data_IF_715140213329
#
_entry.id   IF_715140213329
#
_cell.length_a   1.000
_cell.length_b   1.000
_cell.length_c   1.000
_cell.angle_alpha   90.00
_cell.angle_beta   90.00
_cell.angle_gamma   90.00
#
_symmetry.space_group_name_H-M   'P 1'
#
loop_
_entity.id
_entity.type
_entity.pdbx_description
1 polymer ?
#
# COMPACT_ATOMS: atom_id res chain seq x y z
N UNK A 1 -27.91 0.42 -9.50
CA UNK A 1 -27.94 -0.92 -8.54
C UNK A 1 -27.31 -0.18 -7.34
N UNK A 2 -27.67 -1.39 -6.04
CA UNK A 2 -27.09 -0.87 -5.12
C UNK A 2 -25.56 -0.04 -4.70
N UNK A 3 -25.25 0.51 -3.48
CA UNK A 3 -24.18 0.71 -3.55
C UNK A 3 -23.65 0.22 -2.83
N UNK A 4 -21.97 -0.10 -3.42
CA UNK A 4 -21.00 -0.76 -3.10
C UNK A 4 -20.26 -0.91 -1.73
N UNK A 5 -20.76 -1.63 -0.78
CA UNK A 5 -20.01 -1.12 0.57
C UNK A 5 -18.94 -1.39 0.79
N UNK A 6 -18.09 -0.52 1.89
CA UNK A 6 -16.79 -1.42 2.54
C UNK A 6 -16.99 -2.94 2.77
N UNK A 7 -16.03 -3.07 2.79
CA UNK A 7 -15.98 -4.81 3.68
C UNK A 7 -16.10 -4.74 4.85
N UNK A 8 -16.98 -5.89 5.36
CA UNK A 8 -16.49 -5.83 7.17
C UNK A 8 -15.75 -6.07 7.99
N UNK A 9 -14.91 -5.13 8.08
CA UNK A 9 -13.76 -4.90 8.84
C UNK A 9 -13.53 -3.79 9.72
N UNK A 10 -12.63 -4.10 10.65
CA UNK A 10 -12.69 -3.10 11.47
C UNK A 10 -12.41 -1.69 11.42
N UNK A 11 -11.79 -1.42 10.43
CA UNK A 11 -11.59 0.34 9.24
C UNK A 11 -13.10 0.72 9.38
N UNK A 12 -13.72 -0.27 8.33
CA UNK A 12 -15.11 0.30 7.84
C UNK A 12 -16.02 0.62 8.99
N UNK A 13 -15.74 -0.58 10.13
CA UNK A 13 -16.21 -0.41 11.53
C UNK A 13 -16.10 1.43 11.59
N UNK A 14 -14.93 1.76 12.12
CA UNK A 14 -14.39 2.34 13.44
C UNK A 14 -13.55 3.26 12.07
N UNK A 15 -14.37 4.10 10.78
CA UNK A 15 -14.20 5.04 9.83
C UNK A 15 -15.08 6.02 10.68
N UNK A 16 -13.95 7.25 10.79
CA UNK A 16 -14.42 8.58 10.86
C UNK A 16 -15.58 9.65 10.35
N UNK A 17 -15.38 9.43 9.01
CA UNK A 17 -16.15 10.26 7.71
C UNK A 17 -17.18 9.12 6.97
N UNK A 18 -18.71 9.67 7.47
CA UNK A 18 -19.28 8.26 6.84
C UNK A 18 -20.06 9.38 5.61
N UNK A 19 -19.31 10.17 5.01
CA UNK A 19 -20.26 11.51 4.02
C UNK A 19 -20.02 10.42 3.23
N UNK A 20 -21.39 10.22 1.93
CA UNK A 20 -21.41 9.98 0.81
C UNK A 20 -21.14 10.63 -0.56
N UNK A 21 -20.84 10.57 -1.00
CA UNK A 21 -20.16 11.31 -2.54
C UNK A 21 -21.07 10.60 -3.12
N UNK A 22 -21.91 11.97 -4.04
CA UNK A 22 -22.34 11.80 -5.07
C UNK A 22 -21.74 10.98 -6.21
N UNK A 23 -22.86 10.52 -7.04
CA UNK A 23 -23.19 9.61 -8.24
C UNK A 23 -22.47 10.62 -9.59
N UNK A 24 -21.74 10.40 -10.36
CA UNK A 24 -21.24 11.14 -11.75
C UNK A 24 -23.11 11.23 -12.45
N UNK A 25 -23.59 12.23 -12.67
CA UNK A 25 -24.51 11.68 -13.78
C UNK A 25 -24.95 13.17 -14.43
N UNK A 26 -23.79 13.58 -15.17
CA UNK A 26 -23.45 14.35 -16.10
C UNK A 26 -22.43 14.19 -16.74
N UNK A 27 -22.47 14.86 -17.49
CA UNK A 27 -20.91 15.75 -18.68
C UNK A 27 -20.16 16.97 -18.28
N UNK A 28 -18.64 16.60 -17.63
CA UNK A 28 -17.90 17.89 -16.86
C UNK A 28 -16.99 17.43 -17.67
N UNK A 29 -16.18 18.15 -17.23
CA UNK A 29 -14.77 19.10 -17.88
C UNK A 29 -13.97 19.16 -16.84
N UNK A 30 -12.69 18.84 -17.22
CA UNK A 30 -11.69 19.18 -15.85
C UNK A 30 -10.37 19.12 -16.67
N UNK A 31 -9.40 19.49 -16.19
CA UNK A 31 -7.64 19.22 -16.27
C UNK A 31 -7.22 17.90 -16.44
N UNK A 32 -7.45 17.13 -15.14
CA UNK A 32 -7.59 15.69 -15.47
C UNK A 32 -8.43 15.03 -14.60
N UNK A 33 -8.76 13.96 -15.14
CA UNK A 33 -9.72 12.65 -14.84
C UNK A 33 -9.04 11.67 -13.93
N UNK A 34 -9.14 11.57 -12.50
CA UNK A 34 -8.22 10.47 -11.60
C UNK A 34 -9.47 9.33 -11.61
N UNK A 35 -9.10 7.97 -12.05
CA UNK A 35 -9.78 6.41 -12.30
C UNK A 35 -9.02 5.82 -11.00
N UNK A 36 -10.12 5.79 -9.33
CA UNK A 36 -9.49 5.33 -8.15
C UNK A 36 -9.70 6.19 -7.68
N UNK A 37 -9.91 6.04 -5.86
CA UNK A 37 -9.96 6.96 -5.05
C UNK A 37 -9.01 6.31 -4.26
N UNK A 38 -8.26 5.93 -4.32
CA UNK A 38 -7.16 4.84 -3.41
C UNK A 38 -5.89 6.00 -3.36
N UNK A 39 -4.82 5.54 -2.09
CA UNK A 39 -3.92 6.55 -2.05
C UNK A 39 -3.24 7.16 -3.21
N UNK A 40 -3.01 6.19 -4.16
CA UNK A 40 -2.53 6.44 -5.76
C UNK A 40 -3.11 7.97 -6.25
N UNK A 41 -4.31 7.55 -6.39
CA UNK A 41 -5.31 8.40 -6.85
C UNK A 41 -5.53 10.04 -6.47
N UNK A 42 -5.95 9.36 -4.52
CA UNK A 42 -6.08 10.80 -3.91
C UNK A 42 -4.35 11.85 -3.80
N UNK A 43 -3.09 10.96 -3.67
CA UNK A 43 -2.28 11.80 -3.69
C UNK A 43 -1.88 12.27 -5.18
N UNK A 44 -2.11 11.73 -6.18
CA UNK A 44 -1.97 12.35 -7.49
C UNK A 44 -2.93 13.58 -7.79
N UNK A 45 -4.69 13.47 -7.42
CA UNK A 45 -5.38 14.61 -7.00
C UNK A 45 -5.11 15.45 -5.92
N UNK A 46 -4.56 15.68 -5.09
CA UNK A 46 -3.71 16.77 -3.83
C UNK A 46 -2.67 17.50 -4.71
N UNK A 47 -1.70 16.43 -4.95
CA UNK A 47 -0.45 17.38 -5.77
C UNK A 47 -0.91 18.39 -6.58
N UNK A 48 -2.10 17.83 -7.65
CA UNK A 48 -2.43 18.53 -8.83
C UNK A 48 -3.27 19.85 -8.82
N UNK A 49 -4.01 19.38 -7.45
CA UNK A 49 -5.20 20.16 -7.31
C UNK A 49 -3.81 21.50 -6.38
N UNK A 50 -2.96 21.39 -5.74
CA UNK A 50 -2.42 21.99 -5.38
C UNK A 50 -1.21 22.93 -6.57
N UNK A 51 -0.87 22.18 -7.92
CA UNK A 51 -0.30 23.02 -8.82
C UNK A 51 -1.28 23.88 -9.71
N UNK A 52 -2.46 24.21 -9.31
CA UNK A 52 -3.49 24.64 -9.64
C UNK A 52 -4.50 23.80 -10.42
N UNK A 53 -4.56 22.36 -10.97
CA UNK A 53 -5.15 22.22 -11.93
C UNK A 53 -6.49 21.51 -11.37
N UNK A 54 -7.42 21.04 -12.45
CA UNK A 54 -8.82 21.12 -12.15
C UNK A 54 -8.68 19.47 -11.93
N UNK A 55 -9.40 19.08 -11.00
CA UNK A 55 -9.34 17.27 -10.95
C UNK A 55 -10.78 17.06 -10.79
N UNK A 56 -11.06 15.73 -11.20
CA UNK A 56 -12.36 15.12 -10.87
C UNK A 56 -11.66 13.93 -10.95
N UNK A 57 -12.23 13.05 -9.59
CA UNK A 57 -12.01 11.98 -9.00
C UNK A 57 -12.92 10.89 -9.20
N UNK A 58 -13.16 9.77 -9.83
CA UNK A 58 -14.01 8.55 -10.58
C UNK A 58 -13.66 7.12 -9.48
N UNK A 59 -14.57 7.08 -8.59
CA UNK A 59 -14.28 5.37 -7.63
C UNK A 59 -15.48 4.85 -8.11
N UNK A 60 -14.75 3.56 -8.60
CA UNK A 60 -16.22 2.63 -8.85
C UNK A 60 -17.12 2.17 -7.29
N UNK A 61 -16.64 2.08 -6.02
CA UNK A 61 -17.47 1.60 -4.78
C UNK A 61 -17.05 3.06 -3.71
N UNK A 62 -16.58 3.12 -3.02
CA UNK A 62 -15.95 4.18 -1.80
C UNK A 62 -14.33 4.52 -1.81
N UNK A 63 -14.30 5.83 -1.57
CA UNK A 63 -13.43 6.09 -1.09
C UNK A 63 -12.25 4.74 -0.30
N UNK A 64 -10.86 4.75 -0.65
CA UNK A 64 -10.45 3.37 0.04
C UNK A 64 -10.73 2.11 0.04
N UNK A 65 -11.99 1.91 -0.93
CA UNK A 65 -13.14 0.57 -0.67
C UNK A 65 -11.79 -0.41 -1.22
N UNK A 66 -10.73 -0.31 -2.23
CA UNK A 66 -9.65 -1.44 -2.36
C UNK A 66 -8.42 -1.55 -1.34
N UNK A 67 -7.46 -1.79 -1.57
CA UNK A 67 -6.55 -2.06 -0.98
C UNK A 67 -6.07 -0.84 0.16
N UNK A 68 -6.60 0.44 -0.16
CA UNK A 68 -5.67 1.60 0.72
C UNK A 68 -6.32 1.55 1.76
N UNK A 69 -7.58 1.02 2.03
CA UNK A 69 -8.57 1.19 2.90
C UNK A 69 -8.41 -0.50 3.96
N UNK A 70 -7.92 -0.95 3.50
CA UNK A 70 -7.94 -2.75 3.98
C UNK A 70 -5.92 -3.42 4.30
N UNK A 71 -5.39 -2.63 3.88
CA UNK A 71 -3.64 -2.75 4.07
C UNK A 71 -3.82 -3.37 5.81
N UNK A 72 -2.39 -3.60 6.62
CA UNK A 72 -1.91 -3.16 7.44
C UNK A 72 -2.36 -2.21 8.23
N UNK A 73 -2.05 -0.84 7.89
CA UNK A 73 -2.09 0.53 8.32
C UNK A 73 -0.47 0.71 8.36
N UNK A 74 0.68 0.14 8.49
CA UNK A 74 2.06 0.18 8.27
C UNK A 74 2.70 1.00 7.45
N UNK A 75 3.40 2.13 7.66
CA UNK A 75 4.38 2.96 6.65
C UNK A 75 5.51 2.55 7.01
N UNK A 76 5.76 1.61 6.20
CA UNK A 76 7.10 0.91 5.50
C UNK A 76 7.92 1.75 4.04
N UNK A 77 8.87 2.79 4.96
CA UNK A 77 10.09 3.17 4.04
C UNK A 77 10.59 2.07 2.70
N UNK A 78 11.18 2.89 1.49
CA UNK A 78 11.66 2.24 0.01
C UNK A 78 10.66 0.83 -0.30
N UNK A 79 10.91 0.55 -1.18
CA UNK A 79 10.16 -0.38 -2.02
C UNK A 79 10.19 -1.64 -1.63
N UNK A 80 9.50 -2.59 -2.07
CA UNK A 80 9.41 -4.09 -2.22
C UNK A 80 10.65 -4.68 -2.86
N UNK A 81 11.54 -4.35 -3.20
CA UNK A 81 12.77 -4.74 -3.49
C UNK A 81 13.75 -3.17 -2.98
N UNK A 82 14.87 -3.84 -2.72
CA UNK A 82 15.85 -3.29 -1.77
C UNK A 82 16.22 -2.35 -2.91
N UNK A 83 17.10 -1.07 -2.58
CA UNK A 83 17.75 0.07 -3.34
C UNK A 83 18.79 -0.95 -4.46
N UNK A 84 19.85 -1.95 -3.54
CA UNK A 84 21.00 -2.10 -4.26
C UNK A 84 20.24 -2.76 -5.40
N UNK A 85 19.10 -3.99 -5.64
CA UNK A 85 18.32 -4.60 -6.07
C UNK A 85 18.12 -4.14 -7.47
N UNK A 86 17.45 -2.58 -7.36
CA UNK A 86 16.71 -1.83 -8.36
C UNK A 86 18.53 -1.13 -8.52
N UNK A 87 19.09 -0.35 -8.46
CA UNK A 87 20.72 -0.07 -8.68
C UNK A 87 21.36 -1.40 -9.84
N UNK A 88 21.81 -2.33 -9.39
CA UNK A 88 21.99 -3.68 -10.26
C UNK A 88 20.95 -3.89 -11.92
N UNK A 89 19.80 -3.70 -11.43
CA UNK A 89 18.76 -3.72 -12.83
C UNK A 89 18.90 -2.13 -13.40
N UNK A 90 18.80 -0.87 -13.36
CA UNK A 90 19.10 0.04 -13.82
C UNK A 90 20.51 0.95 -13.81
N UNK A 91 21.14 0.55 -13.14
CA UNK A 91 22.76 1.01 -13.10
C UNK A 91 23.15 1.94 -11.71
N UNK A 92 24.12 2.21 -11.51
CA UNK A 92 24.48 3.04 -10.14
C UNK A 92 23.66 4.93 -10.14
N UNK A 93 23.86 5.24 -11.45
CA UNK A 93 23.28 6.36 -11.66
C UNK A 93 21.82 6.82 -11.24
N UNK A 94 21.43 6.16 -12.33
CA UNK A 94 19.74 5.82 -11.72
C UNK A 94 19.44 5.45 -10.58
N UNK A 95 19.75 4.01 -9.96
CA UNK A 95 19.98 3.94 -8.37
C UNK A 95 20.04 4.58 -7.43
N UNK A 96 20.73 5.96 -7.88
CA UNK A 96 20.87 7.44 -6.77
C UNK A 96 19.46 7.74 -6.18
N UNK A 97 18.84 7.46 -7.91
CA UNK A 97 17.85 8.45 -8.01
C UNK A 97 16.51 7.88 -7.02
N UNK A 98 16.30 6.27 -7.59
CA UNK A 98 15.39 5.79 -6.64
C UNK A 98 15.77 5.64 -4.96
N UNK A 99 16.93 5.91 -4.56
CA UNK A 99 17.62 5.46 -3.25
C UNK A 99 16.72 7.25 -2.93
N UNK A 100 17.25 8.52 -3.10
CA UNK A 100 16.85 9.54 -2.61
C UNK A 100 15.19 9.69 -3.08
N UNK A 101 14.37 9.07 -3.82
CA UNK A 101 12.85 9.18 -3.32
C UNK A 101 12.19 7.77 -2.64
N UNK A 102 13.39 6.85 -2.41
CA UNK A 102 12.55 5.57 -1.42
C UNK A 102 12.08 6.19 -0.03
N UNK A 103 12.59 7.28 0.49
CA UNK A 103 11.68 7.98 1.65
C UNK A 103 10.82 9.02 2.17
N UNK A 104 10.76 9.37 0.75
CA UNK A 104 9.70 10.66 0.42
C UNK A 104 8.37 10.26 0.71
N UNK A 105 7.57 9.07 0.21
CA UNK A 105 6.25 8.66 0.35
C UNK A 105 5.82 8.55 1.91
N UNK A 106 6.67 8.09 2.72
CA UNK A 106 6.45 8.17 4.19
C UNK A 106 6.23 9.85 4.76
N UNK A 107 7.51 10.33 4.17
CA UNK A 107 7.20 12.05 4.79
C UNK A 107 5.65 12.47 3.90
N UNK A 108 6.05 12.17 2.67
CA UNK A 108 4.12 13.04 2.41
C UNK A 108 3.20 12.55 3.09
N UNK A 109 2.99 11.09 3.45
CA UNK A 109 1.71 10.71 4.55
C UNK A 109 1.99 11.99 5.48
N UNK A 110 3.16 11.81 6.33
CA UNK A 110 3.14 12.82 7.76
C UNK A 110 2.75 14.31 7.20
N UNK A 111 3.82 15.15 6.06
CA UNK A 111 2.92 16.12 5.72
C UNK A 111 1.40 16.78 5.26
N UNK A 112 0.64 15.37 4.78
CA UNK A 112 -1.00 15.77 4.60
C UNK A 112 -1.19 15.91 5.92
N UNK A 113 -1.18 14.27 6.50
CA UNK A 113 -1.79 14.64 7.93
C UNK A 113 -1.80 15.83 8.77
N UNK A 114 -0.38 16.66 9.10
CA UNK A 114 -0.08 17.71 9.70
C UNK A 114 -0.98 18.70 8.74
N UNK A 115 -0.81 19.24 7.47
CA UNK A 115 -1.37 20.10 6.97
C UNK A 115 -2.96 20.21 6.44
N UNK A 116 -3.38 19.09 6.55
CA UNK A 116 -4.86 19.17 6.58
C UNK A 116 -5.81 18.26 7.79
N UNK A 117 -4.88 17.82 9.03
CA UNK A 117 -4.88 17.78 9.81
C UNK A 117 -6.19 16.07 10.15
N UNK A 118 -5.75 15.36 9.18
CA UNK A 118 -6.11 13.95 8.80
C UNK A 118 -6.26 13.26 10.49
N UNK A 119 -7.45 13.13 10.93
CA UNK A 119 -7.19 11.87 11.89
C UNK A 119 -7.04 10.56 11.63
N UNK A 120 -6.16 9.69 11.38
CA UNK A 120 -5.82 8.94 11.17
C UNK A 120 -4.97 7.99 12.22
N UNK A 121 -4.74 8.15 13.30
CA UNK A 121 -4.19 7.32 14.68
C UNK A 121 -2.24 7.26 14.26
N UNK A 122 -1.66 8.42 13.40
CA UNK A 122 -0.84 8.44 13.29
C UNK A 122 0.50 8.07 14.86
N UNK A 123 1.11 6.26 14.60
CA UNK A 123 1.92 6.34 15.43
C UNK A 123 3.53 6.15 14.89
N UNK A 124 4.43 6.79 15.42
CA UNK A 124 5.82 6.57 15.02
C UNK A 124 6.34 4.78 15.21
N UNK A 125 7.34 5.23 14.47
CA UNK A 125 8.57 4.09 14.26
C UNK A 125 7.18 2.16 13.80
N UNK A 126 8.86 1.56 12.92
CA UNK A 126 8.05 0.70 12.11
C UNK A 126 9.68 -0.45 12.62
N UNK A 127 9.25 -1.76 12.62
CA UNK A 127 10.17 -2.67 13.22
C UNK A 127 10.30 -3.86 11.92
N UNK A 128 11.31 -4.29 11.91
CA UNK A 128 11.55 -5.24 10.93
C UNK A 128 12.36 -6.53 11.68
N UNK A 129 11.39 -7.65 11.99
CA UNK A 129 12.04 -8.31 13.29
C UNK A 129 12.72 -9.58 12.79
N UNK A 130 14.21 -9.68 12.97
CA UNK A 130 14.87 -11.03 12.35
C UNK A 130 14.39 -12.44 13.12
N UNK A 131 13.79 -13.46 12.82
CA UNK A 131 14.13 -14.93 12.85
C UNK A 131 14.92 -15.40 13.54
N UNK A 132 16.58 -15.11 12.97
CA UNK A 132 17.85 -15.69 12.76
C UNK A 132 19.21 -14.30 12.43
N UNK A 133 20.01 -14.71 12.66
CA UNK A 133 21.48 -14.08 12.43
C UNK A 133 21.61 -13.57 11.02
N UNK A 134 20.91 -14.64 10.06
CA UNK A 134 21.05 -14.37 8.67
C UNK A 134 20.29 -13.49 8.19
N UNK A 135 19.38 -13.18 8.90
CA UNK A 135 18.10 -12.09 8.37
C UNK A 135 18.78 -11.18 8.82
N UNK A 136 19.37 -10.70 10.55
CA UNK A 136 20.06 -9.62 11.32
C UNK A 136 21.35 -9.77 10.72
N UNK A 137 21.88 -10.38 9.42
CA UNK A 137 22.64 -9.86 8.94
C UNK A 137 22.24 -8.73 7.39
N UNK A 138 21.05 -9.49 6.69
CA UNK A 138 20.70 -8.47 5.96
C UNK A 138 19.72 -6.92 6.91
N UNK A 139 19.55 -7.24 7.65
CA UNK A 139 19.22 -5.99 8.50
C UNK A 139 20.23 -4.55 8.17
N UNK A 140 21.77 -5.51 9.10
CA UNK A 140 22.93 -4.63 9.06
C UNK A 140 23.27 -3.88 7.81
N UNK A 141 22.84 -5.04 7.00
CA UNK A 141 23.42 -4.37 5.15
C UNK A 141 22.02 -3.04 4.79
N UNK A 142 20.48 -3.71 5.13
CA UNK A 142 19.72 -2.57 4.69
C UNK A 142 20.04 -1.02 5.29
N UNK A 143 20.65 -1.39 6.69
CA UNK A 143 20.85 -0.02 7.08
C UNK A 143 21.71 0.38 6.90
N UNK A 144 23.10 -0.07 6.40
CA UNK A 144 23.81 0.83 5.77
C UNK A 144 23.49 1.18 4.48
N UNK A 145 22.85 0.80 3.58
CA UNK A 145 22.51 1.19 2.15
C UNK A 145 21.34 1.83 2.66
N UNK A 146 20.32 2.23 3.57
CA UNK A 146 19.40 3.60 3.53
C UNK A 146 20.22 4.58 3.90
N UNK A 147 21.19 4.31 4.83
CA UNK A 147 21.83 5.15 5.44
C UNK A 147 22.96 5.99 4.24
N UNK A 148 23.94 4.92 3.42
CA UNK A 148 24.00 5.44 2.37
C UNK A 148 23.34 6.54 1.34
N UNK A 149 22.28 6.06 1.56
CA UNK A 149 20.90 7.16 0.19
C UNK A 149 20.44 8.04 0.97
N UNK A 150 20.82 8.87 2.39
CA UNK A 150 20.53 9.73 3.36
C UNK A 150 19.44 9.71 4.32
N UNK A 151 19.14 8.42 4.70
CA UNK A 151 18.20 7.81 5.58
C UNK A 151 18.92 7.48 7.11
N UNK A 152 19.55 8.77 7.30
CA UNK A 152 20.38 9.13 8.38
C UNK A 152 20.12 9.43 9.67
N UNK A 153 20.66 8.57 10.38
CA UNK A 153 19.69 8.85 12.44
C UNK A 153 18.69 8.23 12.29
N UNK A 154 18.00 7.93 11.34
CA UNK A 154 16.56 7.01 11.26
C UNK A 154 16.31 5.56 12.04
N UNK A 155 17.33 5.08 11.55
CA UNK A 155 17.90 3.49 11.87
C UNK A 155 18.52 3.02 13.17
N UNK A 156 17.90 2.11 13.49
CA UNK A 156 18.74 1.40 15.11
C UNK A 156 18.54 0.08 14.86
N UNK A 157 19.77 -0.25 15.25
CA UNK A 157 19.87 -1.95 15.26
C UNK A 157 19.48 -2.90 16.69
N UNK A 158 18.38 -3.51 16.82
CA UNK A 158 17.91 -3.47 18.20
C UNK A 158 18.93 -5.19 17.86
N UNK A 159 19.56 -5.99 19.43
CA UNK A 159 19.92 -7.03 19.65
C UNK A 159 18.65 -7.73 19.95
N UNK A 160 18.70 -8.74 20.92
CA UNK A 160 17.97 -9.97 21.16
C UNK A 160 16.97 -9.08 22.46
N UNK A 161 17.79 -7.94 23.32
CA UNK A 161 17.20 -7.66 24.75
C UNK A 161 16.59 -6.29 24.13
N UNK A 162 16.92 -5.61 22.67
CA UNK A 162 16.30 -4.30 22.27
C UNK A 162 15.10 -4.44 22.21
N UNK A 163 14.95 -5.79 20.96
CA UNK A 163 13.71 -6.34 20.22
C UNK A 163 12.51 -6.66 21.47
N UNK A 164 13.24 -7.50 22.34
CA UNK A 164 11.92 -7.59 23.65
C UNK A 164 11.86 -6.49 23.99
N UNK A 165 12.21 -5.57 24.00
CA UNK A 165 11.57 -4.06 24.44
C UNK A 165 10.68 -3.59 23.49
N UNK A 166 10.18 -3.76 22.24
CA UNK A 166 9.77 -3.48 21.71
C UNK A 166 8.26 -4.48 21.66
N UNK A 167 8.28 -5.80 20.85
CA UNK A 167 7.74 -6.95 20.88
C UNK A 167 8.13 -8.16 22.13
N UNK A 168 7.57 -7.92 23.11
CA UNK A 168 7.42 -8.86 23.98
C UNK A 168 6.89 -10.67 23.50
N UNK A 169 8.08 -10.51 22.95
CA UNK A 169 7.94 -12.14 22.46
C UNK A 169 9.75 -12.71 22.58
N UNK A 170 10.05 -14.39 22.57
CA UNK A 170 10.95 -14.65 21.88
C UNK A 170 10.97 -15.41 20.60
N UNK A 171 10.06 -14.72 19.73
CA UNK A 171 9.91 -15.12 18.32
C UNK A 171 11.27 -14.61 17.62
N UNK A 172 11.57 -13.40 18.20
CA UNK A 172 12.69 -12.74 17.18
C UNK A 172 13.97 -12.71 17.72
N UNK A 173 15.00 -13.03 17.28
CA UNK A 173 16.84 -12.60 18.10
C UNK A 173 17.07 -11.36 17.36
N UNK A 174 16.54 -10.12 16.82
CA UNK A 174 16.82 -9.47 16.92
C UNK A 174 16.05 -8.08 15.68
N UNK A 175 16.24 -7.14 15.22
CA UNK A 175 15.51 -6.46 14.43
C UNK A 175 16.53 -4.93 14.19
N UNK A 176 15.37 -4.59 13.27
CA UNK A 176 15.70 -3.09 12.59
C UNK A 176 14.95 -2.15 12.97
N UNK A 177 15.14 -1.01 13.82
CA UNK A 177 13.89 0.31 13.92
C UNK A 177 14.47 0.83 12.97
N UNK A 178 12.93 1.58 12.19
CA UNK A 178 13.33 2.59 11.52
C UNK A 178 12.61 3.53 12.25
N UNK A 179 12.45 4.85 12.53
CA UNK A 179 12.28 5.86 13.43
C UNK A 179 11.01 6.67 12.69
N UNK A 180 11.11 6.63 11.12
CA UNK A 180 10.58 7.51 10.41
C UNK A 180 9.65 6.49 9.70
N UNK A 181 9.36 5.18 9.88
CA UNK A 181 8.18 4.51 9.51
C UNK A 181 7.45 4.91 10.53
N UNK A 182 6.42 3.75 10.51
CA UNK A 182 5.10 3.92 11.58
C UNK A 182 3.71 3.16 10.95
N UNK A 183 3.09 3.62 11.58
CA UNK A 183 1.29 3.15 11.51
C UNK A 183 0.34 4.15 11.44
N UNK A 184 -0.86 3.91 11.05
CA UNK A 184 -2.08 4.65 10.96
C UNK A 184 -3.28 3.80 10.63
N UNK A 185 -4.40 4.42 10.85
CA UNK A 185 -5.86 3.90 10.63
C UNK A 185 -5.91 4.33 8.85
N UNK A 186 -6.06 3.15 8.44
CA UNK A 186 -5.92 2.97 6.44
C UNK A 186 -6.97 3.91 5.98
N UNK A 187 -8.09 3.38 6.34
CA UNK A 187 -9.28 4.01 6.08
C UNK A 187 -9.45 5.54 6.14
N UNK A 188 -9.25 6.04 7.38
CA UNK A 188 -9.18 7.03 7.73
C UNK A 188 -8.09 8.22 7.25
N UNK A 189 -7.00 7.61 6.90
CA UNK A 189 -6.11 8.36 6.29
C UNK A 189 -6.89 8.71 4.57
N UNK A 190 -7.31 7.89 4.04
CA UNK A 190 -7.88 7.68 2.73
C UNK A 190 -8.92 8.77 2.74
N UNK A 191 -9.81 8.44 3.73
CA UNK A 191 -11.04 9.47 3.97
C UNK A 191 -10.64 11.15 4.58
N UNK A 192 -9.30 11.22 4.92
CA UNK A 192 -9.24 12.46 5.20
C UNK A 192 -8.23 13.55 4.13
N UNK A 193 -7.42 12.25 3.25
CA UNK A 193 -7.11 13.35 1.99
C UNK A 193 -7.92 13.26 0.81
N UNK A 194 -9.56 12.73 0.67
CA UNK A 194 -10.26 12.77 0.28
C UNK A 194 -11.04 14.17 0.26
N UNK A 195 -11.11 13.95 1.60
CA UNK A 195 -11.80 15.59 2.30
C UNK A 195 -10.62 17.07 1.71
N UNK A 196 -9.69 16.38 2.09
CA UNK A 196 -8.64 17.51 1.83
C UNK A 196 -8.57 18.22 -0.16
N UNK A 197 -8.52 16.70 -1.05
CA UNK A 197 -9.06 16.97 -2.28
C UNK A 197 -10.37 17.54 -2.44
N UNK A 198 -11.36 17.85 -1.71
CA UNK A 198 -12.53 18.49 -1.59
C UNK A 198 -12.64 20.50 -1.34
N UNK A 199 -11.77 19.77 -0.27
CA UNK A 199 -11.47 21.40 0.36
C UNK A 199 -10.56 22.14 -0.76
N UNK A 200 -9.80 21.49 -1.56
CA UNK A 200 -9.30 22.50 -2.90
C UNK A 200 -9.41 22.49 -3.99
N UNK A 201 -10.83 22.25 -4.04
CA UNK A 201 -12.27 22.07 -4.94
C UNK A 201 -12.43 20.81 -6.15
N UNK A 202 -11.66 20.01 -6.04
CA UNK A 202 -11.40 18.86 -6.10
C UNK A 202 -12.48 18.03 -6.31
N UNK A 203 -13.22 17.42 -7.03
CA UNK A 203 -14.65 16.57 -7.28
C UNK A 203 -14.42 14.89 -7.27
N UNK A 204 -14.76 14.59 -5.97
CA UNK A 204 -15.43 13.64 -5.82
C UNK A 204 -16.50 12.56 -6.40
N UNK A 205 -16.66 11.43 -7.07
CA UNK A 205 -17.81 10.74 -7.78
C UNK A 205 -17.49 9.54 -7.03
N UNK A 206 -18.41 9.12 -6.24
CA UNK A 206 -18.56 7.30 -5.83
C UNK A 206 -19.65 6.46 -6.83
N UNK A 207 -19.83 5.25 -6.66
CA UNK A 207 -20.55 4.52 -7.26
C UNK A 207 -20.56 4.90 -8.86
N UNK A 208 -19.20 5.32 -9.21
CA UNK A 208 -19.05 5.56 -10.82
C UNK A 208 -17.83 5.26 -11.31
N UNK A 209 -17.92 4.07 -11.67
CA UNK A 209 -17.17 2.68 -12.26
C UNK A 209 -17.08 3.10 -13.53
N UNK A 210 -15.58 3.97 -14.02
CA UNK A 210 -15.84 4.37 -15.55
C UNK A 210 -15.52 2.72 -16.34
N UNK A 211 -16.16 2.85 -17.15
CA UNK A 211 -16.57 1.89 -18.24
C UNK A 211 -15.77 1.61 -19.46
N UNK A 212 -15.18 3.03 -20.32
CA UNK A 212 -14.30 3.45 -20.97
C UNK A 212 -13.81 4.36 -21.46
N UNK A 213 -12.68 4.39 -21.74
CA UNK A 213 -11.52 5.47 -22.22
C UNK A 213 -11.31 6.37 -23.15
N UNK A 214 -12.05 6.69 -24.23
CA UNK A 214 -11.67 7.36 -25.22
C UNK A 214 -10.46 7.82 -25.76
N UNK A 215 -9.60 7.58 -26.51
CA UNK A 215 -8.66 8.25 -26.53
C UNK A 215 -7.96 9.29 -27.06
N UNK A 216 -7.13 9.90 -27.25
CA UNK A 216 -6.88 11.25 -28.18
C UNK A 216 -6.40 12.68 -27.00
N UNK A 217 -6.43 13.80 -28.20
CA UNK A 217 -5.64 15.21 -27.16
C UNK A 217 -6.90 15.21 -26.22
N UNK A 218 -7.80 15.18 -25.98
CA UNK A 218 -8.58 15.25 -24.90
C UNK A 218 -9.79 13.85 -25.01
N UNK A 219 -9.01 13.22 -23.83
CA UNK A 219 -9.49 11.90 -23.48
C UNK A 219 -10.93 12.51 -22.56
N UNK A 220 -12.00 11.29 -22.87
CA UNK A 220 -12.92 11.20 -22.20
C UNK A 220 -13.25 9.93 -21.21
N UNK A 221 -13.30 9.63 -19.70
CA UNK A 221 -13.69 8.73 -19.36
C UNK A 221 -15.21 9.06 -19.34
N UNK A 222 -15.75 7.67 -19.44
CA UNK A 222 -16.93 7.35 -19.55
C UNK A 222 -17.44 6.38 -18.65
N UNK A 223 -18.69 6.98 -17.76
CA UNK A 223 -19.34 6.28 -16.89
C UNK A 223 -20.77 5.60 -17.01
N UNK A 224 -21.63 4.64 -16.51
CA UNK A 224 -22.77 4.34 -16.80
C UNK A 224 -23.92 5.87 -17.09
N UNK A 225 -23.45 6.76 -16.15
CA UNK A 225 -24.68 7.74 -16.32
C UNK A 225 -23.94 9.49 -17.00
N UNK A 226 -22.59 9.23 -16.84
CA UNK A 226 -21.96 10.50 -17.11
C UNK A 226 -20.62 10.65 -17.59
N UNK A 227 -20.04 11.41 -17.97
CA UNK A 227 -18.41 11.37 -18.31
C UNK A 227 -17.74 13.02 -17.92
N UNK A 228 -16.26 12.28 -18.02
CA UNK A 228 -15.56 13.46 -17.93
C UNK A 228 -14.73 13.48 -18.81
N UNK A 229 -14.81 14.97 -19.99
CA UNK A 229 -13.53 15.26 -21.11
C UNK A 229 -12.80 15.86 -20.10
N UNK A 230 -11.34 15.69 -20.76
CA UNK A 230 -10.21 16.06 -19.49
C UNK A 230 -9.23 15.77 -20.77
N UNK A 231 -8.44 16.69 -20.26
CA UNK A 231 -7.00 17.05 -20.74
C UNK A 231 -5.86 15.69 -20.52
N UNK A 232 -5.82 15.20 -19.46
CA UNK A 232 -5.13 14.00 -18.93
C UNK A 232 -6.08 12.90 -18.27
N UNK A 233 -5.27 11.42 -18.26
CA UNK A 233 -6.37 10.61 -17.34
C UNK A 233 -5.64 9.98 -16.75
N UNK A 234 -5.71 9.87 -15.32
CA UNK A 234 -4.70 9.33 -14.50
C UNK A 234 -5.32 7.96 -13.96
N UNK A 235 -4.68 6.78 -13.87
CA UNK A 235 -5.23 5.05 -14.02
C UNK A 235 -4.64 5.05 -12.55
N UNK A 236 -5.71 4.86 -11.76
CA UNK A 236 -4.85 4.77 -10.40
C UNK A 236 -5.95 3.46 -9.79
N UNK A 237 -6.17 2.47 -10.30
CA UNK A 237 -7.52 1.51 -10.24
C UNK A 237 -6.44 -0.08 -9.57
N UNK A 238 -5.50 -0.31 -9.78
CA UNK A 238 -4.63 -1.12 -9.39
C UNK A 238 -5.29 -2.63 -9.29
N UNK A 239 -5.50 -3.26 -8.35
CA UNK A 239 -5.66 -4.51 -8.46
C UNK A 239 -7.18 -4.83 -8.81
N UNK A 240 -7.99 -3.39 -8.87
CA UNK A 240 -9.89 -3.27 -8.87
C UNK A 240 -9.75 -2.86 -10.35
N UNK A 241 -9.04 -2.30 -11.05
CA UNK A 241 -8.79 -1.76 -12.42
C UNK A 241 -9.92 -2.57 -13.45
N UNK A 242 -9.98 -4.14 -13.65
CA UNK A 242 -10.88 -4.87 -13.80
C UNK A 242 -10.33 -5.02 -15.60
N UNK A 243 -11.14 -4.55 -16.74
CA UNK A 243 -11.02 -4.72 -17.86
C UNK A 243 -10.34 -3.54 -18.36
N UNK A 244 -10.82 -2.43 -17.89
CA UNK A 244 -10.71 -1.12 -17.89
C UNK A 244 -9.26 -0.85 -19.44
N UNK A 245 -7.94 -1.34 -18.78
CA UNK A 245 -6.85 -1.54 -19.40
C UNK A 245 -6.49 -3.33 -19.66
N UNK A 246 -6.46 -4.08 -20.19
CA UNK A 246 -6.09 -4.76 -20.72
C UNK A 246 -4.72 -5.06 -20.47
N UNK A 247 -3.95 -4.53 -21.27
CA UNK A 247 -2.66 -4.56 -21.66
C UNK A 247 -1.74 -4.41 -20.02
N UNK A 248 -2.19 -3.73 -19.28
CA UNK A 248 -1.78 -3.14 -18.07
C UNK A 248 -1.92 -4.60 -16.96
N UNK A 249 -2.91 -5.81 -17.16
CA UNK A 249 -3.26 -7.02 -16.84
C UNK A 249 -2.21 -8.43 -17.12
N UNK A 250 -1.56 -8.29 -17.96
CA UNK A 250 -0.37 -9.12 -18.52
C UNK A 250 1.03 -9.06 -17.49
N UNK A 251 1.24 -7.75 -16.97
CA UNK A 251 2.39 -7.96 -16.77
C UNK A 251 2.16 -7.83 -15.35
N UNK A 252 1.00 -7.66 -14.51
CA UNK A 252 0.48 -8.05 -12.92
C UNK A 252 -0.12 -9.00 -12.63
N UNK A 253 -0.74 -9.29 -11.22
CA UNK A 253 -1.24 -10.70 -10.69
C UNK A 253 -1.48 -9.85 -9.49
N UNK A 254 -3.62 -10.30 -9.15
CA UNK A 254 -3.95 -9.48 -7.98
C UNK A 254 -3.66 -10.43 -6.76
N UNK A 255 -3.07 -10.48 -5.56
CA UNK A 255 -2.72 -10.93 -4.60
C UNK A 255 -3.49 -10.67 -3.19
N UNK A 256 -3.91 -11.38 -2.68
CA UNK A 256 -4.27 -11.00 -1.32
C UNK A 256 -4.15 -11.36 0.10
N UNK A 257 -3.72 -10.72 0.87
CA UNK A 257 -3.34 -10.69 2.01
C UNK A 257 -4.40 -10.92 3.39
N UNK A 258 -4.30 -11.73 4.16
CA UNK A 258 -5.59 -11.85 5.53
C UNK A 258 -5.38 -11.18 6.63
N UNK A 259 -6.03 -10.04 6.98
CA UNK A 259 -5.86 -9.71 8.05
C UNK A 259 -6.71 -9.83 9.18
N UNK A 260 -6.47 -9.87 10.59
CA UNK A 260 -7.59 -10.10 11.62
C UNK A 260 -7.88 -9.10 12.77
N UNK A 261 -8.38 -8.75 14.00
CA UNK A 261 -8.42 -7.94 14.75
C UNK A 261 -9.13 -8.53 15.88
N UNK A 262 -8.21 -8.40 17.40
CA UNK A 262 -9.02 -8.75 18.37
C UNK A 262 -9.93 -7.62 18.76
N UNK A 263 -11.03 -8.32 19.84
CA UNK A 263 -11.38 -7.51 21.08
C UNK A 263 -10.63 -6.50 21.64
N UNK A 264 -11.14 -5.15 22.03
CA UNK A 264 -9.99 -3.92 22.79
C UNK A 264 -9.50 -4.97 23.57
N UNK A 265 -8.20 -5.04 24.11
CA UNK A 265 -7.16 -5.24 24.57
C UNK A 265 -7.17 -4.63 25.89
N UNK A 266 -6.96 -4.75 27.76
CA UNK A 266 -6.86 -4.05 28.31
C UNK A 266 -5.45 -3.23 28.22
N UNK A 267 -5.67 -2.17 29.00
CA UNK A 267 -3.98 -1.21 28.80
C UNK A 267 -3.19 -1.98 28.98
N UNK A 268 -3.01 -2.55 30.32
CA UNK A 268 -1.60 -3.28 30.69
C UNK A 268 -1.27 -4.56 29.88
N UNK A 269 -2.62 -5.44 29.27
CA UNK A 269 -2.13 -6.07 28.31
C UNK A 269 -1.67 -5.71 26.94
N UNK A 270 -1.93 -4.77 26.27
CA UNK A 270 -1.36 -3.85 24.74
C UNK A 270 -0.37 -3.73 25.66
N UNK A 271 0.18 -3.00 26.32
CA UNK A 271 1.43 -2.42 26.69
C UNK A 271 2.13 -3.38 26.95
N UNK A 272 1.90 -4.48 27.45
CA UNK A 272 2.77 -5.69 27.49
C UNK A 272 3.23 -7.10 26.41
N UNK A 273 2.20 -6.66 25.09
CA UNK A 273 2.79 -7.40 24.03
C UNK A 273 3.78 -6.08 23.04
N UNK A 274 3.27 -4.95 23.21
CA UNK A 274 3.80 -3.64 22.32
C UNK A 274 4.75 -2.38 22.86
N UNK A 275 5.17 -2.60 23.80
CA UNK A 275 5.45 -1.45 25.09
C UNK A 275 5.60 -0.36 24.39
N UNK A 276 6.39 -0.11 23.04
CA UNK A 276 6.51 1.32 22.24
C UNK A 276 4.99 1.67 21.42
N UNK A 277 4.38 0.72 21.47
CA UNK A 277 2.83 0.75 19.99
C UNK A 277 3.88 1.13 18.78
N UNK A 278 4.89 0.40 18.52
CA UNK A 278 5.29 0.44 17.22
C UNK A 278 5.00 -0.68 16.62
N UNK A 279 4.43 -0.76 15.04
CA UNK A 279 4.59 -1.54 14.12
C UNK A 279 5.51 -2.45 13.69
N UNK A 280 5.12 -4.02 13.25
CA UNK A 280 6.19 -4.87 13.18
C UNK A 280 5.95 -5.78 11.96
N UNK A 281 6.95 -5.77 11.62
CA UNK A 281 6.78 -6.89 10.41
C UNK A 281 8.09 -8.02 10.55
N UNK A 282 7.90 -9.12 10.18
CA UNK A 282 8.94 -10.14 10.42
C UNK A 282 9.73 -10.33 9.00
N UNK A 283 11.09 -10.72 8.97
CA UNK A 283 11.63 -10.86 7.93
C UNK A 283 11.78 -12.18 7.22
N UNK A 284 10.57 -12.92 7.26
CA UNK A 284 10.35 -13.99 5.99
C UNK A 284 9.51 -13.54 5.27
N UNK A 285 9.82 -14.82 3.79
CA UNK A 285 9.35 -14.53 2.91
C UNK A 285 7.76 -14.30 2.91
N UNK A 286 6.98 -15.25 3.48
CA UNK A 286 5.78 -14.26 3.67
C UNK A 286 5.53 -14.36 5.03
N UNK A 287 5.80 -12.83 5.66
CA UNK A 287 5.72 -12.39 6.57
C UNK A 287 4.55 -11.92 7.29
N UNK A 288 4.77 -11.99 8.77
CA UNK A 288 3.72 -11.68 9.34
C UNK A 288 3.60 -10.23 10.13
N UNK A 289 2.85 -9.53 9.92
CA UNK A 289 2.75 -7.88 10.14
C UNK A 289 1.77 -7.71 11.17
N UNK A 290 1.91 -6.84 12.12
CA UNK A 290 0.78 -6.94 13.48
C UNK A 290 1.17 -5.25 13.89
N UNK A 291 0.07 -4.11 15.01
CA UNK A 291 0.40 -3.55 15.70
C UNK A 291 -1.04 -3.23 16.58
N UNK A 292 -1.00 -2.59 17.19
CA UNK A 292 -2.19 -2.11 18.26
C UNK A 292 -2.65 -0.75 16.93
N UNK A 293 -4.42 -1.36 17.24
CA UNK A 293 -4.90 -0.08 16.73
C UNK A 293 -5.15 1.27 17.94
N UNK A 294 -6.07 2.57 17.71
CA UNK A 294 -6.42 3.34 18.36
C UNK A 294 -6.65 3.40 19.40
N UNK A 295 -7.77 2.11 19.58
CA UNK A 295 -8.68 1.07 20.07
C UNK A 295 -8.28 0.30 21.39
N UNK A 296 -6.45 -0.07 20.91
CA UNK A 296 -5.95 -0.92 21.62
C UNK A 296 -6.00 -2.66 20.92
N UNK A 297 -6.69 -2.99 19.80
CA UNK A 297 -6.87 -3.80 19.32
C UNK A 297 -5.73 -4.75 18.63
N UNK A 298 -5.56 -5.92 18.79
CA UNK A 298 -4.00 -6.41 18.31
C UNK A 298 -5.14 -6.51 16.77
N UNK A 299 -3.95 -5.82 15.72
CA UNK A 299 -4.35 -5.71 14.22
C UNK A 299 -3.53 -6.91 13.64
N UNK A 300 -3.51 -8.06 13.31
CA UNK A 300 -2.39 -8.97 13.10
C UNK A 300 -2.81 -9.30 11.21
N UNK A 301 -2.02 -9.36 10.57
CA UNK A 301 -1.94 -9.45 9.02
C UNK A 301 -0.88 -10.54 8.73
N UNK A 302 -1.03 -11.34 7.67
CA UNK A 302 -0.16 -11.96 7.17
C UNK A 302 -0.64 -13.29 5.82
N UNK A 303 0.11 -13.91 5.40
CA UNK A 303 -0.40 -14.78 4.50
C UNK A 303 -0.42 -14.22 3.03
N UNK A 304 -0.87 -15.08 2.08
CA UNK A 304 -0.63 -14.81 0.45
C UNK A 304 -1.52 -15.84 -0.16
N UNK A 305 -2.58 -14.70 -0.74
CA UNK A 305 -3.39 -15.98 -1.65
C UNK A 305 -3.52 -15.20 -2.64
N UNK A 306 -2.56 -16.10 -3.88
CA UNK A 306 -2.69 -15.83 -5.76
C UNK A 306 -4.28 -15.85 -6.24
N UNK A 307 -3.96 -14.97 -6.94
CA UNK A 307 -4.97 -14.59 -7.86
C UNK A 307 -6.47 -14.01 -7.35
N UNK A 308 -6.51 -13.56 -6.21
CA UNK A 308 -7.64 -12.47 -5.59
C UNK A 308 -8.79 -13.46 -5.31
N UNK A 309 -8.50 -14.42 -4.46
CA UNK A 309 -9.53 -15.69 -4.10
C UNK A 309 -9.32 -15.04 -2.61
N UNK A 310 -10.16 -15.20 -2.52
CA UNK A 310 -10.71 -14.94 -0.52
C UNK A 310 -10.40 -16.22 0.07
N UNK A 311 -9.84 -16.62 0.87
CA UNK A 311 -9.92 -17.45 1.99
C UNK A 311 -11.37 -18.44 2.26
N UNK A 312 -11.64 -19.08 2.83
CA UNK A 312 -12.86 -19.30 3.29
C UNK A 312 -12.96 -19.16 4.97
N UNK A 313 -11.48 -19.36 4.98
CA UNK A 313 -11.31 -18.96 6.46
C UNK A 313 -10.48 -18.12 6.99
N UNK A 314 -10.57 -16.88 7.22
CA UNK A 314 -9.36 -16.24 7.19
C UNK A 314 -8.87 -16.58 8.97
N UNK A 315 -9.77 -16.78 9.73
CA UNK A 315 -9.50 -16.93 11.46
C UNK A 315 -7.94 -18.24 11.30
N UNK A 316 -8.66 -18.94 10.79
CA UNK A 316 -7.70 -20.38 10.62
C UNK A 316 -6.74 -20.22 10.17
N UNK A 317 -5.99 -19.37 9.31
CA UNK A 317 -4.77 -19.08 8.84
C UNK A 317 -3.80 -18.11 9.40
N UNK A 318 -4.69 -16.91 10.25
CA UNK A 318 -3.70 -15.87 10.67
C UNK A 318 -3.73 -15.93 12.56
N UNK A 319 -4.53 -17.32 12.88
CA UNK A 319 -4.73 -17.11 14.25
C UNK A 319 -3.21 -17.94 14.88
N UNK A 320 -3.13 -19.04 14.08
CA UNK A 320 -1.98 -19.92 14.68
C UNK A 320 -0.65 -18.87 14.81
N UNK A 321 -0.36 -18.12 13.52
CA UNK A 321 0.54 -17.24 13.46
C UNK A 321 0.54 -16.52 14.58
N UNK A 322 -0.45 -15.48 14.72
CA UNK A 322 -0.38 -14.55 16.05
C UNK A 322 -0.05 -15.64 17.46
N UNK A 323 -0.81 -16.49 17.77
CA UNK A 323 -0.34 -16.97 19.40
C UNK A 323 0.87 -17.74 19.51
N UNK A 324 1.81 -18.02 18.04
CA UNK A 324 3.13 -18.17 18.23
C UNK A 324 4.10 -16.76 18.59
N UNK A 325 3.42 -15.55 18.04
CA UNK A 325 4.17 -14.63 18.38
C UNK A 325 3.56 -14.38 20.04
N UNK A 326 2.33 -14.36 19.68
CA UNK A 326 1.33 -14.17 21.59
C UNK A 326 0.56 -14.76 21.90
N UNK A 327 1.27 -15.57 22.93
CA UNK A 327 0.53 -17.07 23.51
C UNK A 327 -0.86 -16.46 24.42
N UNK A 328 -0.43 -15.14 24.71
CA UNK A 328 -0.82 -14.06 25.61
C UNK A 328 -2.19 -14.18 25.64
N UNK A 329 -2.82 -14.20 24.20
CA UNK A 329 -3.86 -13.87 22.97
C UNK A 329 -4.79 -14.96 22.90
N UNK A 330 -4.90 -16.27 23.49
CA UNK A 330 -4.73 -17.65 23.30
C UNK A 330 -6.75 -17.68 23.56
N UNK A 331 -6.94 -16.67 24.44
CA UNK A 331 -8.50 -16.70 25.27
C UNK A 331 -9.22 -15.02 24.48
N UNK A 332 -8.42 -14.33 23.70
CA UNK A 332 -8.75 -13.39 22.95
C UNK A 332 -9.77 -13.23 21.71
N UNK A 333 -10.84 -12.79 22.15
CA UNK A 333 -11.81 -12.92 21.24
C UNK A 333 -11.22 -12.35 19.66
N UNK A 334 -11.79 -12.97 18.36
CA UNK A 334 -11.59 -12.27 16.96
C UNK A 334 -12.81 -11.57 16.87
N UNK A 335 -12.71 -10.11 16.75
CA UNK A 335 -13.98 -9.83 15.98
C UNK A 335 -13.95 -9.20 14.95
N UNK A 336 -12.78 -8.61 14.30
CA UNK A 336 -12.89 -8.70 12.19
C UNK A 336 -12.08 -9.64 11.72
N UNK A 337 -12.49 -9.91 10.78
CA UNK A 337 -11.70 -10.48 9.64
C UNK A 337 -11.94 -10.42 8.60
N UNK A 338 -10.70 -9.94 7.43
CA UNK A 338 -10.58 -9.23 6.36
C UNK A 338 -9.53 -9.83 5.21
N UNK A 339 -9.95 -9.35 3.78
CA UNK A 339 -8.49 -9.56 2.94
C UNK A 339 -8.97 -8.20 2.42
N UNK A 340 -7.69 -8.43 1.63
CA UNK A 340 -7.34 -6.84 0.87
C UNK A 340 -6.72 -7.14 -0.05
N UNK A 341 -6.75 -7.03 -1.88
CA UNK A 341 -5.88 -7.45 -2.54
C UNK A 341 -5.25 -6.28 -3.03
N UNK A 342 -3.38 -6.41 -3.18
CA UNK A 342 -2.44 -5.35 -4.31
C UNK A 342 -2.28 -6.12 -5.28
N UNK A 343 -1.40 -5.67 -6.11
CA UNK A 343 -0.86 -6.50 -7.49
C UNK A 343 0.14 -5.94 -7.11
N UNK A 344 0.76 -7.62 -7.51
CA UNK A 344 2.19 -8.11 -7.76
C UNK A 344 2.99 -8.10 -8.83
N UNK A 345 3.83 -7.59 -9.30
CA UNK A 345 4.69 -7.56 -10.53
C UNK A 345 5.76 -8.64 -10.42
N UNK A 346 6.24 -9.43 -11.44
CA UNK A 346 7.04 -10.26 -11.31
C UNK A 346 8.28 -9.74 -10.79
N UNK A 347 8.66 -8.51 -10.90
CA UNK A 347 10.27 -8.26 -10.75
C UNK A 347 10.09 -7.44 -9.07
N UNK A 348 8.92 -7.50 -8.51
CA UNK A 348 8.13 -6.76 -7.37
C UNK A 348 8.40 -5.55 -7.58
N UNK A 349 8.57 -4.62 -8.26
CA UNK A 349 8.87 -2.94 -8.50
C UNK A 349 7.41 -2.70 -9.23
N UNK A 350 7.18 -1.73 -8.90
CA UNK A 350 6.29 -0.64 -9.46
C UNK A 350 6.11 -0.28 -10.67
N UNK A 351 4.47 -0.93 -11.33
CA UNK A 351 4.84 -0.42 -12.13
C UNK A 351 4.06 0.54 -13.03
N UNK A 352 4.79 1.62 -13.55
CA UNK A 352 4.67 3.03 -14.04
C UNK A 352 4.55 3.48 -15.30
N UNK A 353 3.72 4.20 -15.75
CA UNK A 353 3.85 4.39 -17.71
C UNK A 353 2.65 5.37 -18.01
N UNK A 354 2.79 5.42 -19.75
CA UNK A 354 1.81 5.76 -20.06
C UNK A 354 1.22 5.40 -20.92
N UNK A 355 -0.22 4.95 -21.44
CA UNK A 355 -0.80 4.59 -22.90
C UNK A 355 -1.44 5.65 -23.55
N UNK A 356 -0.73 5.48 -24.89
CA UNK A 356 -1.03 6.99 -25.76
C UNK A 356 -0.43 8.16 -25.44
N UNK A 357 -1.47 8.81 -25.91
CA UNK A 357 -0.85 10.37 -25.27
C UNK A 357 -0.56 10.72 -24.16
N UNK A 358 -2.08 10.63 -23.31
CA UNK A 358 -2.10 11.33 -22.34
C UNK A 358 -3.25 10.82 -21.00
N UNK A 359 -2.93 9.58 -21.29
CA UNK A 359 -3.39 8.47 -19.84
C UNK A 359 -2.05 7.56 -19.49
N UNK A 360 -1.85 7.79 -18.51
CA UNK A 360 -1.30 8.16 -17.33
C UNK A 360 -1.18 6.55 -16.34
N UNK A 361 -0.59 6.05 -15.83
CA UNK A 361 -0.68 5.00 -14.37
C UNK A 361 0.41 4.53 -13.84
N UNK A 362 -0.08 4.03 -12.33
CA UNK A 362 0.61 3.40 -11.63
C UNK A 362 0.12 2.28 -11.01
N UNK A 363 0.20 1.49 -10.96
CA UNK A 363 0.09 0.03 -10.30
C UNK A 363 0.98 -0.82 -9.68
N UNK A 364 0.95 -1.47 -9.02
CA UNK A 364 1.78 -3.46 -8.71
C UNK A 364 2.96 -2.98 -8.13
N UNK A 365 2.29 -2.35 -6.77
CA UNK A 365 3.26 -1.68 -5.30
C UNK A 365 3.72 -2.88 -4.61
N UNK A 366 3.45 -4.61 -5.53
CA UNK A 366 4.23 -5.50 -4.51
C UNK A 366 4.15 -5.88 -3.14
N UNK A 367 3.33 -4.73 -2.41
CA UNK A 367 3.08 -5.25 -0.90
C UNK A 367 3.54 -4.12 -0.03
N UNK A 368 4.57 -3.03 -0.46
CA UNK A 368 4.87 -1.81 0.03
C UNK A 368 4.39 -0.74 -0.66
N UNK A 369 2.84 -0.57 -0.48
CA UNK A 369 1.97 0.06 -1.53
C UNK A 369 1.81 1.42 0.03
N UNK A 370 2.00 1.74 1.23
CA UNK A 370 1.23 2.69 1.90
C UNK A 370 1.79 3.79 1.15
N UNK A 371 3.61 3.80 1.33
CA UNK A 371 4.36 4.71 0.86
C UNK A 371 4.48 5.21 -0.27
N UNK A 372 5.27 4.14 -0.99
CA UNK A 372 4.79 4.30 -2.38
C UNK A 372 3.65 5.03 -3.17
N UNK A 373 2.63 4.51 -2.86
CA UNK A 373 2.10 5.09 -3.59
C UNK A 373 1.19 6.89 -3.68
N UNK A 374 1.45 6.69 -2.26
CA UNK A 374 1.89 8.54 -2.28
C UNK A 374 3.30 9.48 -3.08
N UNK A 375 4.06 8.53 -3.02
CA UNK A 375 5.47 8.95 -4.05
C UNK A 375 4.66 9.12 -5.39
N UNK A 376 3.94 7.81 -5.70
CA UNK A 376 3.74 7.68 -7.17
C UNK A 376 2.68 9.14 -8.02
N UNK A 377 1.66 9.27 -6.61
CA UNK A 377 0.72 10.25 -6.97
C UNK A 377 1.91 11.48 -7.04
N UNK A 378 2.61 11.66 -6.10
CA UNK A 378 3.15 13.05 -6.36
C UNK A 378 4.06 13.06 -8.09
N UNK A 379 4.75 12.05 -8.33
CA UNK A 379 5.25 11.81 -9.80
C UNK A 379 4.61 11.51 -11.25
N UNK A 380 2.96 11.18 -10.82
CA UNK A 380 2.22 11.75 -11.81
C UNK A 380 2.04 13.11 -12.15
N UNK A 381 1.88 13.54 -10.68
CA UNK A 381 1.54 14.92 -10.78
C UNK A 381 2.78 15.91 -11.61
N UNK A 382 4.09 15.84 -11.05
CA UNK A 382 4.79 16.13 -11.69
C UNK A 382 5.49 16.02 -13.18
N UNK A 383 4.84 14.62 -13.63
CA UNK A 383 4.97 14.31 -14.99
C UNK A 383 3.97 15.56 -15.92
N UNK A 384 2.66 15.06 -15.00
CA UNK A 384 1.57 16.21 -16.15
C UNK A 384 2.21 17.53 -15.61
N UNK A 385 3.13 18.22 -14.88
CA UNK A 385 2.97 19.75 -15.13
C UNK A 385 4.77 19.89 -15.33
N UNK A 386 5.30 18.79 -16.48
CA UNK A 386 6.21 18.68 -17.19
C UNK A 386 7.94 18.61 -16.94
N UNK A 387 7.80 18.00 -15.59
CA UNK A 387 9.09 17.68 -14.74
C UNK A 387 8.93 15.89 -15.31
N UNK A 388 9.66 15.50 -16.09
CA UNK A 388 9.45 14.10 -16.38
C UNK A 388 10.67 13.34 -15.49
N UNK A 389 11.34 13.35 -15.17
CA UNK A 389 12.54 12.90 -15.60
C UNK A 389 12.42 11.99 -14.14
N UNK A 390 11.76 12.08 -13.15
CA UNK A 390 11.27 11.14 -11.93
C UNK A 390 10.53 10.14 -12.47
N UNK A 391 9.46 10.36 -12.93
CA UNK A 391 8.94 9.55 -13.41
C UNK A 391 9.18 9.11 -14.81
N UNK A 392 10.19 9.15 -15.05
CA UNK A 392 10.38 8.43 -16.58
C UNK A 392 11.67 7.11 -15.74
N UNK A 393 12.31 7.25 -14.39
CA UNK A 393 12.98 6.24 -14.06
C UNK A 393 12.29 5.61 -13.75
N UNK A 394 11.00 5.34 -13.30
CA UNK A 394 10.00 4.41 -12.53
C UNK A 394 9.49 4.07 -13.86
N UNK A 395 9.36 4.52 -15.59
CA UNK A 395 8.72 4.28 -16.16
C UNK A 395 9.61 2.97 -17.45
N UNK A 396 11.16 3.26 -17.33
CA UNK A 396 11.96 2.66 -17.50
C UNK A 396 12.73 1.25 -16.83
N UNK A 397 11.70 1.24 -15.89
CA UNK A 397 12.13 -0.13 -15.01
C UNK A 397 11.29 -1.28 -16.09
N UNK A 398 12.03 -2.51 -16.34
CA UNK A 398 11.60 -3.53 -17.00
C UNK A 398 10.54 -4.09 -16.23
N UNK A 399 9.82 -4.75 -16.97
CA UNK A 399 8.33 -5.59 -16.62
C UNK A 399 7.67 -6.35 -17.76
N UNK A 400 7.83 -7.84 -17.19
CA UNK A 400 7.56 -8.88 -17.54
C UNK A 400 6.34 -9.56 -17.67
N UNK A 401 5.75 -10.08 -18.46
CA UNK A 401 4.31 -10.78 -18.43
C UNK A 401 4.62 -12.28 -17.54
N UNK A 402 4.06 -12.43 -16.90
CA UNK A 402 3.85 -13.67 -15.80
C UNK A 402 4.21 -15.14 -17.21
N UNK A 403 5.42 -16.07 -16.34
CA UNK A 403 5.39 -17.09 -17.03
C UNK A 403 3.76 -17.93 -16.91
N UNK A 404 3.45 -18.43 -18.21
CA UNK A 404 2.72 -19.27 -18.44
C UNK A 404 1.20 -18.55 -18.82
N UNK A 405 1.38 -17.37 -18.54
CA UNK A 405 0.27 -15.99 -18.90
C UNK A 405 -0.98 -15.82 -18.12
N UNK A 406 -2.21 -15.54 -18.71
CA UNK A 406 -2.71 -15.37 -17.24
C UNK A 406 -3.45 -17.00 -16.90
N UNK A 407 -3.74 -17.83 -17.50
CA UNK A 407 -4.05 -19.09 -17.06
C UNK A 407 -2.81 -19.83 -16.12
N UNK A 408 -1.51 -19.61 -16.35
CA UNK A 408 -0.67 -20.75 -15.05
C UNK A 408 0.23 -19.38 -13.91
N UNK A 409 -0.22 -17.75 -14.24
CA UNK A 409 0.43 -17.09 -13.52
C UNK A 409 0.49 -17.58 -11.78
N UNK A 410 -0.97 -17.81 -11.52
CA UNK A 410 -1.06 -18.21 -10.44
C UNK A 410 -0.77 -19.75 -9.77
N UNK A 411 -0.88 -21.10 -10.05
CA UNK A 411 -0.13 -22.10 -10.41
C UNK A 411 1.51 -21.93 -9.85
N UNK A 412 2.06 -21.09 -10.99
CA UNK A 412 3.64 -20.97 -10.52
C UNK A 412 3.85 -20.21 -9.74
N UNK A 413 3.23 -18.92 -9.49
CA UNK A 413 3.23 -18.13 -8.15
C UNK A 413 3.37 -18.85 -7.17
N UNK A 414 2.31 -19.64 -6.98
CA UNK A 414 2.16 -20.66 -5.65
C UNK A 414 3.07 -21.78 -5.43
N UNK A 415 3.60 -22.37 -6.56
CA UNK A 415 5.04 -23.18 -6.09
C UNK A 415 5.85 -22.88 -6.12
N UNK A 416 6.20 -21.22 -6.50
CA UNK A 416 7.28 -20.08 -6.13
C UNK A 416 7.49 -20.08 -4.14
N UNK A 417 6.19 -19.30 -4.35
CA UNK A 417 5.68 -19.28 -2.67
C UNK A 417 6.19 -20.55 -2.30
N UNK A 418 5.71 -21.39 -1.91
CA UNK A 418 5.86 -22.92 -0.85
C UNK A 418 7.33 -22.88 -1.47
N UNK A 419 8.15 -23.09 -2.18
CA UNK A 419 9.64 -23.04 -2.47
C UNK A 419 10.32 -22.25 -0.94
N UNK A 420 9.82 -20.99 -1.19
CA UNK A 420 10.62 -19.91 -0.54
C UNK A 420 10.07 -19.70 1.32
N UNK A 421 8.83 -20.36 1.15
CA UNK A 421 8.62 -20.94 2.60
C UNK A 421 9.60 -21.94 3.01
N UNK A 422 9.48 -22.80 2.13
CA UNK A 422 10.42 -24.13 2.79
C UNK A 422 12.00 -23.97 3.06
N UNK A 423 12.48 -22.80 2.10
CA UNK A 423 13.68 -22.16 2.54
C UNK A 423 13.71 -21.44 4.11
N UNK A 424 12.37 -20.46 4.60
CA UNK A 424 12.24 -19.78 5.50
C UNK A 424 12.23 -20.28 6.71
N UNK A 425 11.23 -22.11 6.82
CA UNK A 425 11.60 -22.89 7.41
C UNK A 425 12.76 -24.01 7.87
N UNK A 426 14.21 -23.55 6.68
CA UNK A 426 15.03 -24.45 6.60
C UNK A 426 16.33 -23.49 7.24
N UNK A 427 15.96 -21.99 7.25
CA UNK A 427 17.18 -20.92 7.57
C UNK A 427 17.97 -21.26 6.44
N UNK A 428 17.50 -21.51 5.33
CA UNK A 428 18.61 -21.33 3.81
C UNK A 428 18.01 -19.82 3.03
#
# INVERSE_FOLDING_TARGET
MSAIAHAGSYYAASANDKVERPRLQESIEADVCVIGAGYTGLSAALHLLESGMSVVVLEAARIGWGASGRNGGQIVNSYSRDIDTIEKTVGKEQGKLFGQMAFEGGQIIRDRIAKYNIQCDLKDGGVFAAMNEKQMGHLRHQKQLWESHGHVNQLELLDAKGIRGVVNTERYVGGLLDKSGGHIHPLNLALGEARAVESLGGKIFEDSAVLSVDEGDSPVAHTAQGSVKTKFVVVAGNAYLGKLMPELQAKSMPCGTQVITTEPLSDDLAASLLPQDYCVEDCNYLLDYFRLSGDKRMIYGGGVVYGARDPADIKSIIIPNMLKTFPQLKDVKIDYAWTGNFLLTLSRLPQVGRIGKNIYYSQGCSGHGVTYTHLAGKLLAEMLNGQATRFDAFAGLPHYPFPGGHALRVPFSAIGAWYYTLRDKLGL
#
